data_IF_761665069357
#
_entry.id   IF_761665069357
#
_cell.length_a   1.000
_cell.length_b   1.000
_cell.length_c   1.000
_cell.angle_alpha   90.00
_cell.angle_beta   90.00
_cell.angle_gamma   90.00
#
_symmetry.space_group_name_H-M   'P 1'
#
loop_
_entity.id
_entity.type
_entity.pdbx_description
1 polymer ?
#
# COMPACT_ATOMS: atom_id res chain seq x y z
N UNK A 1 16.51 3.90 -0.09
CA UNK A 1 17.49 3.06 0.56
C UNK A 1 18.67 3.02 -0.18
N UNK A 2 19.39 2.73 0.89
CA UNK A 2 21.42 2.71 0.50
C UNK A 2 21.73 2.33 0.90
N UNK A 3 23.18 1.27 0.06
CA UNK A 3 24.36 0.18 0.39
C UNK A 3 24.61 0.34 1.74
N UNK A 4 25.29 1.70 1.97
CA UNK A 4 25.68 1.91 3.09
C UNK A 4 24.86 1.50 4.77
N UNK A 5 23.45 1.32 4.35
CA UNK A 5 22.87 1.14 5.69
C UNK A 5 22.36 -0.36 5.75
N UNK A 6 23.17 -1.25 4.39
CA UNK A 6 22.53 -2.63 4.36
C UNK A 6 21.11 -2.92 4.27
N UNK A 7 20.18 -1.50 3.43
CA UNK A 7 19.09 -1.56 3.06
C UNK A 7 18.82 -1.72 1.58
N UNK A 8 20.19 -2.08 0.50
CA UNK A 8 19.79 -2.38 -0.79
C UNK A 8 19.31 -3.55 -0.96
N UNK A 9 18.22 -2.93 -1.76
CA UNK A 9 16.78 -4.37 -2.33
C UNK A 9 17.49 -4.63 -3.56
N UNK A 10 18.90 -4.10 -4.23
CA UNK A 10 18.42 -4.29 -5.91
C UNK A 10 17.49 -4.07 -6.34
N UNK A 11 17.44 -4.49 -8.01
CA UNK A 11 16.37 -3.69 -8.89
C UNK A 11 15.34 -4.78 -8.26
N UNK A 12 14.10 -3.86 -8.50
CA UNK A 12 12.75 -3.74 -8.32
C UNK A 12 12.32 -5.25 -9.46
N UNK A 13 11.62 -6.65 -9.18
CA UNK A 13 11.36 -7.29 -10.29
C UNK A 13 10.01 -6.72 -10.54
N UNK A 14 9.42 -7.09 -12.06
CA UNK A 14 8.59 -6.51 -12.36
C UNK A 14 6.95 -6.70 -11.95
N UNK A 15 7.05 -8.15 -11.31
CA UNK A 15 5.81 -8.13 -10.77
C UNK A 15 5.38 -7.58 -9.40
N UNK A 16 6.80 -6.98 -8.72
CA UNK A 16 6.91 -6.18 -7.54
C UNK A 16 6.32 -4.56 -7.94
N UNK A 17 6.76 -4.22 -9.22
CA UNK A 17 6.89 -2.95 -9.56
C UNK A 17 5.24 -2.14 -9.84
N UNK A 18 5.16 -1.03 -9.29
CA UNK A 18 4.07 -0.34 -9.52
C UNK A 18 2.88 -0.42 -8.61
N UNK A 19 3.02 -1.23 -7.63
CA UNK A 19 2.21 -1.72 -6.41
C UNK A 19 2.04 -0.75 -5.95
N UNK A 20 0.23 0.16 -5.82
CA UNK A 20 0.07 0.94 -4.95
C UNK A 20 -0.29 0.37 -3.47
N UNK A 21 -0.30 1.49 -2.67
CA UNK A 21 -0.17 1.28 -1.21
C UNK A 21 -1.69 0.41 -0.72
N UNK A 22 -2.71 -0.03 -1.04
CA UNK A 22 -4.09 -1.32 -1.00
C UNK A 22 -2.88 -2.28 -1.69
N UNK A 23 -2.39 -2.44 -2.88
CA UNK A 23 -1.68 -3.44 -3.44
C UNK A 23 -0.60 -3.99 -2.37
N UNK A 24 -0.17 -3.36 -1.99
CA UNK A 24 0.98 -3.36 -1.33
C UNK A 24 0.53 -4.36 0.57
N UNK A 25 -0.68 -3.39 0.59
CA UNK A 25 -1.11 -4.02 1.94
C UNK A 25 -1.76 -5.69 1.61
N UNK A 26 -2.15 -5.70 0.26
CA UNK A 26 -3.14 -7.03 0.26
C UNK A 26 -1.81 -8.09 0.52
N UNK A 27 -0.50 -7.70 -0.26
CA UNK A 27 0.10 -8.97 -0.03
C UNK A 27 1.64 -9.03 0.71
N UNK A 28 0.56 -8.00 1.89
CA UNK A 28 1.66 -7.90 2.90
C UNK A 28 1.28 -9.56 3.99
N UNK A 29 2.13 -10.22 4.46
CA UNK A 29 1.95 -11.16 5.38
C UNK A 29 1.70 -10.49 7.13
N UNK A 30 2.60 -8.97 7.54
CA UNK A 30 1.89 -8.11 8.47
C UNK A 30 1.92 -6.87 7.53
N UNK A 31 0.25 -6.42 8.58
CA UNK A 31 -0.42 -4.88 8.06
C UNK A 31 -0.26 -3.96 9.51
N UNK A 32 0.20 -2.74 9.16
CA UNK A 32 -0.28 -1.24 10.37
C UNK A 32 -1.92 -1.36 10.13
N UNK A 33 -2.15 -1.25 11.37
CA UNK A 33 -3.71 -1.36 11.48
C UNK A 33 -4.15 0.32 11.14
N UNK A 34 -3.23 1.30 11.19
CA UNK A 34 -4.19 2.49 10.18
C UNK A 34 -2.97 3.21 9.74
N UNK A 35 -3.38 3.92 8.49
CA UNK A 35 -2.94 5.05 7.55
C UNK A 35 -3.65 5.93 7.43
N UNK A 36 -3.15 6.84 7.58
CA UNK A 36 -3.39 8.24 7.26
C UNK A 36 -2.80 9.19 5.67
N UNK A 37 -3.69 8.72 4.84
CA UNK A 37 -3.00 9.42 3.60
C UNK A 37 -4.12 10.72 3.30
N UNK A 38 -3.24 11.76 3.15
CA UNK A 38 -4.10 12.94 3.03
C UNK A 38 -3.79 13.27 1.57
N UNK A 39 -4.55 13.25 0.33
CA UNK A 39 -4.41 13.63 -1.01
C UNK A 39 -4.75 14.89 -0.94
N UNK A 40 -4.13 15.53 -1.24
CA UNK A 40 -4.61 16.99 -2.16
C UNK A 40 -4.12 17.26 -3.04
N UNK A 41 -5.15 18.08 -4.25
CA UNK A 41 -4.80 18.56 -5.09
C UNK A 41 -3.70 19.29 -5.33
N UNK A 42 -2.41 19.03 -5.80
CA UNK A 42 -1.27 20.55 -5.86
C UNK A 42 -1.82 21.44 -6.69
N UNK A 43 -1.86 22.81 -5.78
CA UNK A 43 -1.43 23.80 -6.23
C UNK A 43 -0.15 23.96 -6.82
N UNK A 44 0.20 24.72 -7.88
CA UNK A 44 1.23 24.64 -8.62
C UNK A 44 2.66 25.80 -7.96
N UNK A 45 1.93 26.44 -6.84
CA UNK A 45 3.05 27.76 -6.67
C UNK A 45 3.60 26.83 -5.39
N UNK A 46 4.83 27.23 -5.44
CA UNK A 46 6.14 26.78 -5.12
C UNK A 46 6.46 25.37 -5.07
N UNK A 47 7.42 24.82 -5.70
CA UNK A 47 8.39 23.93 -5.59
C UNK A 47 10.02 24.34 -5.51
N UNK A 48 10.40 25.04 -4.84
CA UNK A 48 12.15 25.57 -4.67
C UNK A 48 12.25 23.92 -4.80
N UNK A 49 13.50 23.60 -5.80
CA UNK A 49 14.10 22.21 -6.09
C UNK A 49 15.12 22.01 -4.69
N UNK A 50 15.09 22.47 -3.77
CA UNK A 50 16.26 22.61 -2.53
C UNK A 50 14.90 22.22 -1.34
N UNK A 51 13.82 21.55 -1.63
CA UNK A 51 13.06 21.30 -0.34
C UNK A 51 12.99 19.67 0.08
N UNK A 52 13.51 19.22 1.13
CA UNK A 52 13.64 18.37 1.66
C UNK A 52 12.03 17.77 1.76
N UNK A 53 11.28 16.90 1.63
CA UNK A 53 9.87 16.41 1.77
C UNK A 53 10.20 15.81 3.61
N UNK A 54 9.72 16.56 4.78
CA UNK A 54 9.97 16.17 5.86
C UNK A 54 8.40 16.08 6.47
N UNK A 55 8.12 14.78 6.73
CA UNK A 55 7.15 15.07 8.43
C UNK A 55 7.02 15.97 9.66
N UNK A 56 6.91 16.65 10.22
CA UNK A 56 6.73 17.21 11.11
C UNK A 56 5.83 16.91 12.34
N UNK A 57 5.30 16.23 13.41
CA UNK A 57 4.38 15.75 14.07
C UNK A 57 4.24 15.19 15.18
N UNK A 58 3.07 15.09 15.93
CA UNK A 58 3.57 14.56 17.54
C UNK A 58 3.62 12.86 16.96
N UNK A 59 3.96 12.29 17.65
CA UNK A 59 3.80 10.56 17.15
C UNK A 59 3.64 9.80 18.77
N UNK A 60 2.12 9.34 18.59
CA UNK A 60 1.72 8.39 19.82
C UNK A 60 1.97 7.04 19.36
N UNK A 61 2.45 6.54 19.98
CA UNK A 61 2.99 5.33 20.28
C UNK A 61 1.86 4.31 21.48
N UNK A 62 0.73 3.85 20.78
CA UNK A 62 -0.35 2.90 21.45
C UNK A 62 0.36 1.44 21.53
N UNK A 63 0.24 0.33 23.06
CA UNK A 63 0.44 -0.76 23.16
C UNK A 63 -0.16 -1.72 21.85
N UNK A 64 0.66 -2.11 20.69
CA UNK A 64 -0.60 -2.98 19.64
C UNK A 64 -0.84 -4.02 20.52
N UNK A 65 -1.56 -5.05 19.92
CA UNK A 65 -1.89 -6.37 20.04
C UNK A 65 -1.59 -6.76 18.60
N UNK A 66 -0.57 -7.54 18.22
CA UNK A 66 -0.25 -8.08 17.09
C UNK A 66 -0.53 -8.96 16.66
N UNK A 67 -1.37 -8.91 15.21
CA UNK A 67 -2.33 -9.96 14.81
C UNK A 67 -1.07 -11.30 14.26
N UNK A 68 -1.92 -12.25 14.25
CA UNK A 68 -1.27 -13.63 14.11
C UNK A 68 -0.55 -12.60 12.04
N UNK A 69 0.68 -13.05 11.97
CA UNK A 69 1.22 -13.34 10.43
C UNK A 69 0.23 -14.10 10.12
N UNK A 70 -0.11 -13.29 8.83
CA UNK A 70 -1.42 -14.15 7.82
C UNK A 70 -0.69 -14.96 7.08
N UNK A 71 -1.41 -16.25 6.99
CA UNK A 71 -0.65 -17.06 6.09
C UNK A 71 -1.84 -17.27 4.98
N UNK A 72 -2.74 -16.96 4.88
CA UNK A 72 -3.88 -17.12 3.80
C UNK A 72 -3.98 -15.45 3.09
N UNK A 73 -3.27 -15.23 1.66
CA UNK A 73 -3.51 -14.01 0.91
C UNK A 73 -4.21 -14.01 -0.11
N UNK A 74 -4.21 -12.99 -0.99
CA UNK A 74 -4.81 -11.67 -0.30
C UNK A 74 -5.58 -12.04 0.71
N UNK A 75 -5.67 -11.07 2.13
CA UNK A 75 -6.77 -10.94 3.05
C UNK A 75 -8.01 -10.67 2.40
N UNK A 76 -9.37 -11.32 3.23
CA UNK A 76 -10.87 -10.61 2.45
C UNK A 76 -11.38 -9.10 2.02
N UNK A 77 -11.98 -8.82 1.25
CA UNK A 77 -11.93 -7.71 1.51
C UNK A 77 -12.39 -6.81 2.55
N UNK A 78 -13.64 -7.35 3.31
CA UNK A 78 -13.91 -6.74 4.95
C UNK A 78 -12.34 -6.62 5.83
N UNK A 79 -11.47 -7.43 5.39
CA UNK A 79 -10.04 -7.14 5.89
C UNK A 79 -9.05 -5.88 5.66
N UNK A 80 -9.20 -5.86 4.26
CA UNK A 80 -8.78 -4.92 3.34
C UNK A 80 -9.49 -3.83 3.88
N UNK A 81 -10.49 -3.34 3.33
CA UNK A 81 -11.49 -2.07 4.25
C UNK A 81 -11.63 -1.44 5.37
N UNK A 82 -11.39 -2.71 6.08
CA UNK A 82 -11.51 -1.71 7.47
C UNK A 82 -10.22 -1.25 8.06
N UNK A 83 -9.39 -1.08 8.09
CA UNK A 83 -8.56 0.06 8.07
C UNK A 83 -8.22 1.39 7.64
N UNK A 84 -8.96 1.00 6.25
CA UNK A 84 -9.04 2.15 5.12
C UNK A 84 -10.49 2.89 5.32
N UNK A 85 -9.99 4.27 5.73
CA UNK A 85 -10.40 5.67 5.69
C UNK A 85 -10.15 6.71 4.56
N UNK A 86 -11.04 7.05 3.83
CA UNK A 86 -11.20 7.86 2.73
C UNK A 86 -12.16 9.10 2.90
N UNK A 87 -11.51 10.27 2.87
CA UNK A 87 -11.92 11.09 3.46
C UNK A 87 -12.01 11.75 1.98
N UNK A 88 -13.16 12.66 1.33
CA UNK A 88 -13.19 13.82 0.08
C UNK A 88 -13.44 14.73 0.80
N UNK A 89 -12.23 15.94 0.92
CA UNK A 89 -13.09 17.14 1.76
C UNK A 89 -13.11 18.19 0.42
N UNK A 90 -14.14 18.48 0.39
CA UNK A 90 -14.74 19.54 -0.68
C UNK A 90 -16.05 20.05 -0.90
N UNK A 91 -16.55 20.83 -1.95
CA UNK A 91 -18.15 21.30 -1.84
C UNK A 91 -19.13 20.79 -2.41
N UNK A 92 -18.75 19.08 -3.21
CA UNK A 92 -19.35 18.19 -3.71
C UNK A 92 -18.75 17.18 -4.07
N UNK A 93 -19.17 15.97 -4.29
CA UNK A 93 -18.93 14.50 -4.18
C UNK A 93 -18.07 14.20 -5.32
N UNK A 94 -16.86 13.56 -5.23
CA UNK A 94 -16.34 13.01 -6.34
C UNK A 94 -16.83 13.01 -7.49
N UNK A 95 -16.71 13.13 -8.80
CA UNK A 95 -17.10 12.18 -9.98
C UNK A 95 -16.15 10.93 -10.28
N UNK A 96 -17.15 10.08 -11.31
CA UNK A 96 -16.40 8.73 -11.97
C UNK A 96 -15.31 9.18 -12.61
N UNK A 97 -15.37 10.54 -13.17
CA UNK A 97 -14.39 10.81 -14.21
C UNK A 97 -13.16 11.08 -13.06
N UNK A 98 -13.32 11.61 -12.04
CA UNK A 98 -12.32 12.58 -10.73
C UNK A 98 -11.67 11.09 -10.64
N UNK A 99 -12.50 10.23 -9.99
CA UNK A 99 -11.82 8.95 -9.69
C UNK A 99 -10.63 7.74 -10.36
N UNK A 100 -11.19 7.71 -11.94
CA UNK A 100 -10.47 7.53 -12.76
C UNK A 100 -9.39 8.07 -13.03
N UNK A 101 -9.01 9.55 -13.16
CA UNK A 101 -8.21 10.29 -12.91
C UNK A 101 -7.13 10.33 -11.93
N UNK A 102 -7.42 10.82 -10.45
CA UNK A 102 -7.28 11.02 -9.34
C UNK A 102 -6.98 9.89 -8.15
N UNK A 103 -8.21 9.24 -8.51
CA UNK A 103 -8.22 7.63 -7.42
C UNK A 103 -7.04 6.35 -7.69
N UNK A 104 -6.59 6.94 -8.74
CA UNK A 104 -5.40 5.49 -8.94
C UNK A 104 -4.63 4.87 -7.94
N UNK A 105 -4.46 5.46 -7.07
CA UNK A 105 -3.68 5.30 -5.69
C UNK A 105 -4.70 3.98 -5.24
N UNK A 106 -6.10 4.05 -4.53
CA UNK A 106 -6.79 3.25 -4.17
C UNK A 106 -7.26 2.14 -5.42
N UNK A 107 -7.10 2.41 -6.51
CA UNK A 107 -7.52 1.16 -7.18
C UNK A 107 -6.70 0.13 -7.59
N UNK A 108 -7.68 -1.15 -7.11
CA UNK A 108 -6.75 -2.54 -7.07
C UNK A 108 -7.10 -3.09 -7.93
N UNK A 109 -5.58 -4.42 -8.86
CA UNK A 109 -6.07 -5.51 -9.92
C UNK A 109 -5.56 -6.60 -9.45
N UNK A 110 -6.74 -7.48 -9.32
CA UNK A 110 -6.35 -8.61 -8.54
C UNK A 110 -5.27 -9.53 -9.40
N UNK A 111 -4.97 -9.57 -10.81
CA UNK A 111 -3.66 -10.32 -11.64
C UNK A 111 -2.58 -9.49 -11.35
N UNK A 112 -2.41 -8.65 -10.98
CA UNK A 112 -1.17 -8.06 -10.49
C UNK A 112 -0.93 -8.51 -8.94
N UNK A 113 -1.73 -8.60 -8.21
CA UNK A 113 -1.90 -8.92 -6.69
C UNK A 113 -1.30 -10.55 -6.65
N UNK A 114 -2.21 -11.57 -7.55
CA UNK A 114 -1.42 -12.26 -7.71
C UNK A 114 -0.24 -12.68 -8.08
N UNK A 115 -0.30 -12.12 -9.21
CA UNK A 115 1.52 -12.20 -10.15
C UNK A 115 2.52 -12.04 -9.07
N UNK A 116 1.91 -10.51 -8.02
CA UNK A 116 3.13 -10.51 -6.88
C UNK A 116 2.98 -11.71 -5.91
N UNK A 117 2.18 -12.38 -5.63
CA UNK A 117 1.63 -13.19 -4.22
C UNK A 117 2.79 -14.58 -5.23
N UNK A 118 2.49 -14.95 -6.08
CA UNK A 118 3.73 -16.36 -6.84
C UNK A 118 4.74 -15.77 -6.77
N UNK A 119 5.02 -14.62 -7.46
CA UNK A 119 6.44 -14.53 -7.16
C UNK A 119 7.07 -14.49 -6.29
N UNK A 120 6.21 -14.01 -4.60
CA UNK A 120 6.79 -13.75 -3.75
C UNK A 120 7.06 -15.22 -2.99
N UNK A 121 6.04 -16.04 -2.98
CA UNK A 121 5.97 -17.48 -2.99
C UNK A 121 7.36 -18.15 -3.52
N UNK A 122 7.69 -17.72 -4.53
CA UNK A 122 8.74 -18.55 -5.20
C UNK A 122 10.28 -18.10 -4.58
N UNK A 123 10.42 -17.13 -4.54
CA UNK A 123 11.63 -16.07 -4.18
C UNK A 123 12.10 -16.04 -2.91
N UNK A 124 10.96 -15.69 -1.94
CA UNK A 124 10.70 -15.23 -0.39
C UNK A 124 10.84 -16.27 0.28
N UNK A 125 11.53 -16.83 1.47
CA UNK A 125 11.27 -17.46 2.16
C UNK A 125 10.55 -16.95 2.94
N UNK A 126 10.02 -16.26 3.59
CA UNK A 126 8.79 -15.70 4.20
C UNK A 126 7.34 -16.04 3.39
N UNK A 127 7.68 -16.24 2.81
CA UNK A 127 6.19 -16.25 1.79
C UNK A 127 6.17 -17.70 1.16
N UNK A 128 6.83 -19.08 1.72
CA UNK A 128 6.38 -20.15 1.19
C UNK A 128 5.97 -20.87 1.11
N UNK A 129 4.95 -20.57 2.74
CA UNK A 129 4.19 -21.32 3.10
C UNK A 129 2.58 -20.38 3.01
N UNK A 130 2.69 -19.59 2.79
CA UNK A 130 1.25 -18.94 2.41
C UNK A 130 -0.12 -19.69 0.83
N UNK A 131 -1.00 -19.50 1.91
CA UNK A 131 -1.66 -19.91 0.68
C UNK A 131 -2.49 -19.16 0.20
N UNK A 132 -2.46 -18.96 -1.77
CA UNK A 132 -3.41 -18.11 -2.44
C UNK A 132 -4.64 -18.10 -2.89
N UNK A 133 -5.28 -17.03 -2.06
CA UNK A 133 -6.67 -17.65 -2.24
C UNK A 133 -6.98 -17.58 -4.28
N UNK A 134 -7.92 -18.37 -4.62
CA UNK A 134 -8.32 -18.30 -5.94
C UNK A 134 -8.95 -17.56 -6.37
N UNK A 135 -9.97 -17.08 -5.87
CA UNK A 135 -11.44 -16.20 -5.43
C UNK A 135 -11.06 -14.88 -5.29
N UNK A 136 -10.41 -13.49 -5.91
CA UNK A 136 -9.74 -12.27 -5.54
C UNK A 136 -10.65 -11.58 -6.17
N UNK A 137 -11.82 -11.32 -6.18
CA UNK A 137 -13.02 -10.38 -6.83
C UNK A 137 -13.43 -10.92 -7.59
#
# INVERSE_FOLDING_TARGET
LSLANRTFLGPVPDELKNLTVIKEAMIARCRSKCWVIQLKAENEDVVAQSTQRGMKGHIIVYPQQPSKVADILPPSIEEITAPVCVLFVGSSAPTPEWFREYAKPLAVNAGRVRAALQWLKLHHPLYRDITIMANIL
#
